data_IF_276785453542
#
_entry.id   IF_276785453542
#
_cell.length_a   1.000
_cell.length_b   1.000
_cell.length_c   1.000
_cell.angle_alpha   90.00
_cell.angle_beta   90.00
_cell.angle_gamma   90.00
#
_symmetry.space_group_name_H-M   'P 1'
#
loop_
_entity.id
_entity.type
_entity.pdbx_description
1 polymer ?
#
# COMPACT_ATOMS: atom_id res chain seq x y z
N UNK A 1 -63.26 -22.25 -13.70
CA UNK A 1 -63.73 -22.57 -14.71
C UNK A 1 -62.88 -22.78 -15.77
N UNK A 2 -62.88 -24.43 -15.84
CA UNK A 2 -62.97 -24.98 -17.06
C UNK A 2 -61.81 -24.80 -18.00
N UNK A 3 -60.72 -26.03 -18.89
CA UNK A 3 -61.06 -27.71 -18.65
C UNK A 3 -59.82 -27.38 -19.27
N UNK A 4 -59.38 -28.39 -19.30
CA UNK A 4 -58.60 -30.19 -19.30
C UNK A 4 -59.27 -30.43 -20.87
N UNK A 5 -57.63 -30.70 -21.47
CA UNK A 5 -57.49 -32.06 -22.11
C UNK A 5 -56.77 -32.48 -23.33
N UNK A 6 -55.35 -33.44 -23.02
CA UNK A 6 -55.62 -34.59 -23.32
C UNK A 6 -55.59 -34.79 -24.59
N UNK A 7 -54.66 -35.55 -25.16
CA UNK A 7 -54.90 -37.21 -25.46
C UNK A 7 -53.56 -37.15 -26.63
N UNK A 8 -52.82 -38.09 -26.70
CA UNK A 8 -53.30 -39.51 -26.58
C UNK A 8 -52.21 -40.19 -28.23
N UNK A 9 -50.97 -40.98 -27.76
CA UNK A 9 -50.78 -41.92 -28.52
C UNK A 9 -51.19 -42.41 -29.87
N UNK A 10 -49.94 -43.23 -30.30
CA UNK A 10 -49.55 -43.74 -31.78
C UNK A 10 -48.29 -44.73 -32.02
N UNK A 11 -48.60 -46.02 -30.86
CA UNK A 11 -47.46 -47.08 -31.61
C UNK A 11 -47.76 -47.27 -32.83
N UNK A 12 -46.71 -48.05 -33.62
CA UNK A 12 -46.64 -49.17 -34.23
C UNK A 12 -45.38 -49.63 -34.98
N UNK A 13 -44.87 -50.48 -34.82
CA UNK A 13 -43.93 -51.43 -34.67
C UNK A 13 -43.80 -51.74 -35.73
N UNK A 14 -42.85 -52.38 -36.34
CA UNK A 14 -42.16 -53.85 -37.60
C UNK A 14 -40.78 -53.28 -38.60
N UNK A 15 -40.12 -54.64 -38.21
CA UNK A 15 -39.13 -55.80 -38.25
C UNK A 15 -38.27 -55.76 -38.58
N UNK A 16 -36.92 -56.18 -37.72
CA UNK A 16 -36.45 -57.63 -38.25
C UNK A 16 -35.93 -57.52 -39.89
N UNK A 17 -34.48 -57.85 -39.69
CA UNK A 17 -33.41 -59.07 -40.65
C UNK A 17 -32.34 -58.24 -40.67
N UNK A 18 -30.90 -58.37 -39.95
CA UNK A 18 -30.51 -59.28 -40.29
C UNK A 18 -29.07 -59.31 -40.16
N UNK A 19 -28.30 -59.64 -39.46
CA UNK A 19 -27.03 -60.54 -39.54
C UNK A 19 -26.04 -59.68 -40.09
N UNK A 20 -24.63 -59.37 -39.61
CA UNK A 20 -23.42 -60.29 -39.96
C UNK A 20 -22.61 -59.10 -39.28
N UNK A 21 -21.58 -60.56 -38.10
CA UNK A 21 -20.69 -59.75 -37.25
C UNK A 21 -19.51 -59.50 -37.85
N UNK A 22 -18.82 -58.55 -37.59
CA UNK A 22 -17.43 -58.56 -37.84
C UNK A 22 -16.70 -58.35 -36.54
N UNK A 23 -15.88 -58.69 -35.53
CA UNK A 23 -15.27 -58.32 -34.39
C UNK A 23 -14.23 -57.49 -34.59
N UNK A 24 -14.37 -55.91 -34.47
CA UNK A 24 -13.79 -55.16 -34.29
C UNK A 24 -13.09 -55.20 -32.82
N UNK A 25 -12.06 -55.56 -32.54
CA UNK A 25 -11.09 -55.02 -31.31
C UNK A 25 -10.80 -53.40 -31.37
N UNK A 26 -11.77 -52.98 -30.83
CA UNK A 26 -11.51 -51.19 -30.22
C UNK A 26 -10.54 -51.72 -28.74
N UNK A 27 -9.75 -51.40 -28.80
CA UNK A 27 -8.88 -51.59 -27.71
C UNK A 27 -8.55 -49.59 -27.94
N UNK A 28 -9.71 -49.86 -26.58
CA UNK A 28 -9.92 -48.26 -25.74
C UNK A 28 -8.05 -48.16 -24.96
N UNK A 29 -7.44 -47.58 -25.58
CA UNK A 29 -5.77 -47.54 -24.51
C UNK A 29 -6.41 -45.73 -23.90
N UNK A 30 -6.89 -46.12 -22.52
CA UNK A 30 -6.93 -44.89 -21.93
C UNK A 30 -5.13 -43.87 -22.08
N UNK A 31 -5.77 -42.75 -23.20
CA UNK A 31 -4.28 -41.86 -23.30
C UNK A 31 -4.33 -41.28 -21.63
N UNK A 32 -3.98 -41.58 -20.84
CA UNK A 32 -3.47 -40.54 -19.95
C UNK A 32 -2.96 -39.80 -20.41
N UNK A 33 -3.32 -38.81 -20.56
CA UNK A 33 -2.82 -36.79 -20.89
C UNK A 33 -1.74 -36.85 -19.93
N UNK A 34 -0.78 -37.07 -20.28
CA UNK A 34 0.56 -36.79 -19.64
C UNK A 34 0.40 -35.21 -19.49
N UNK A 35 0.43 -34.61 -19.12
CA UNK A 35 0.52 -33.60 -18.62
C UNK A 35 1.97 -32.82 -19.20
N UNK A 36 2.04 -32.48 -20.09
CA UNK A 36 3.75 -31.98 -20.84
C UNK A 36 4.64 -31.49 -19.64
N UNK A 37 5.65 -32.03 -19.23
CA UNK A 37 6.31 -31.18 -18.50
C UNK A 37 6.60 -29.90 -18.76
N UNK A 38 6.10 -29.17 -17.05
CA UNK A 38 6.17 -27.36 -17.02
C UNK A 38 8.07 -27.53 -17.00
N UNK A 39 8.57 -26.76 -18.77
CA UNK A 39 9.64 -26.33 -18.37
C UNK A 39 9.86 -25.62 -17.19
N UNK A 40 11.34 -25.81 -16.55
CA UNK A 40 11.52 -25.32 -15.36
C UNK A 40 11.83 -23.62 -16.08
N UNK A 41 11.30 -23.27 -15.78
CA UNK A 41 11.66 -21.32 -15.56
C UNK A 41 10.43 -21.00 -16.81
N UNK A 42 9.70 -21.66 -17.32
CA UNK A 42 7.73 -21.11 -17.46
C UNK A 42 7.32 -19.64 -16.90
N UNK A 43 7.31 -19.10 -17.54
CA UNK A 43 6.27 -18.26 -16.56
C UNK A 43 4.73 -18.24 -16.78
N UNK A 44 4.00 -18.55 -15.73
CA UNK A 44 2.76 -19.00 -15.62
C UNK A 44 1.72 -18.17 -15.74
N UNK A 45 0.50 -18.06 -16.32
CA UNK A 45 -0.65 -17.01 -16.74
C UNK A 45 -1.19 -16.98 -15.57
N UNK A 46 -1.27 -15.26 -14.90
CA UNK A 46 -1.16 -15.04 -13.36
C UNK A 46 -2.10 -13.45 -13.64
N UNK A 47 -3.33 -13.83 -13.33
CA UNK A 47 -4.23 -12.17 -13.06
C UNK A 47 -4.22 -11.98 -11.25
N UNK A 48 -3.63 -10.67 -11.31
CA UNK A 48 -3.32 -10.04 -9.92
C UNK A 48 -4.33 -8.81 -9.33
N UNK A 49 -4.97 -8.64 -8.38
CA UNK A 49 -5.67 -7.07 -7.94
C UNK A 49 -4.43 -6.56 -6.78
N UNK A 50 -4.33 -5.32 -7.26
CA UNK A 50 -3.74 -4.55 -6.26
C UNK A 50 -4.76 -3.12 -6.32
N UNK A 51 -4.61 -2.93 -4.86
CA UNK A 51 -5.44 -1.76 -4.23
C UNK A 51 -4.76 -1.06 -3.57
N UNK A 52 -5.61 0.61 -3.63
CA UNK A 52 -4.68 1.37 -2.73
C UNK A 52 -5.83 2.42 -2.48
N UNK A 53 -5.52 3.08 -1.09
CA UNK A 53 -6.21 4.35 -0.95
C UNK A 53 -6.55 5.52 -1.26
N UNK A 54 -5.48 5.65 -2.22
CA UNK A 54 -4.84 7.06 -2.61
C UNK A 54 -5.71 7.15 -3.99
N UNK A 55 -5.71 8.79 -4.16
CA UNK A 55 -6.62 9.48 -5.19
C UNK A 55 -6.38 8.72 -6.51
N UNK A 56 -6.85 8.54 -7.76
CA UNK A 56 -6.92 8.17 -9.05
C UNK A 56 -5.53 8.93 -10.05
N UNK A 57 -5.34 10.11 -9.88
CA UNK A 57 -3.97 10.91 -9.83
C UNK A 57 -2.96 11.25 -9.25
N UNK A 58 -3.04 10.84 -7.69
CA UNK A 58 -1.80 10.45 -7.22
C UNK A 58 -0.60 9.60 -7.50
N UNK A 59 0.95 9.75 -7.19
CA UNK A 59 1.86 9.06 -7.58
C UNK A 59 1.19 7.98 -7.05
N UNK A 60 1.23 7.42 -5.58
CA UNK A 60 0.94 5.94 -5.71
C UNK A 60 0.11 5.24 -7.05
N UNK A 61 -1.29 5.90 -7.39
CA UNK A 61 -1.78 5.26 -8.47
C UNK A 61 -0.85 4.90 -9.81
N UNK A 62 -0.18 6.20 -9.81
CA UNK A 62 0.25 6.14 -11.31
C UNK A 62 1.48 5.31 -10.96
N UNK A 63 2.05 4.92 -10.07
CA UNK A 63 3.18 3.95 -9.56
C UNK A 63 2.39 1.82 -10.19
N UNK A 64 0.89 2.00 -9.13
CA UNK A 64 0.38 0.98 -9.48
C UNK A 64 -0.06 0.81 -11.15
N UNK A 65 -0.46 1.73 -11.60
CA UNK A 65 -0.72 1.23 -13.35
C UNK A 65 0.66 1.10 -13.93
N UNK A 66 1.83 1.72 -13.47
CA UNK A 66 3.03 1.35 -13.91
C UNK A 66 3.82 0.03 -13.78
N UNK A 67 3.54 -0.46 -12.82
CA UNK A 67 3.38 -1.98 -12.24
C UNK A 67 2.97 -2.72 -13.20
N UNK A 68 1.62 -2.33 -13.25
CA UNK A 68 0.60 -3.34 -14.07
C UNK A 68 1.20 -3.42 -15.33
N UNK A 69 1.51 -2.33 -16.15
CA UNK A 69 2.33 -2.08 -17.47
C UNK A 69 3.13 -2.63 -17.61
N UNK A 70 3.92 -2.59 -17.18
CA UNK A 70 5.50 -3.52 -16.73
C UNK A 70 5.52 -4.81 -16.56
N UNK A 71 4.57 -5.21 -15.34
CA UNK A 71 4.51 -6.55 -15.30
C UNK A 71 4.11 -7.44 -16.74
N UNK A 72 3.14 -6.83 -17.16
CA UNK A 72 2.12 -7.11 -18.16
C UNK A 72 3.76 -7.08 -19.73
N UNK A 73 4.10 -6.09 -19.68
CA UNK A 73 5.03 -5.86 -21.40
C UNK A 73 6.50 -7.14 -20.62
N UNK A 74 7.01 -7.34 -19.48
CA UNK A 74 8.01 -8.38 -18.79
C UNK A 74 7.50 -9.58 -18.89
N UNK A 75 6.12 -9.80 -19.13
CA UNK A 75 5.77 -11.20 -19.22
C UNK A 75 5.19 -11.68 -20.71
N UNK A 76 5.11 -10.72 -21.91
CA UNK A 76 4.62 -10.84 -22.54
C UNK A 76 3.16 -10.99 -22.67
N UNK A 77 2.27 -10.41 -21.40
CA UNK A 77 1.07 -10.61 -21.43
C UNK A 77 0.69 -11.61 -20.40
N UNK A 78 1.51 -12.47 -19.92
CA UNK A 78 1.01 -13.71 -19.34
C UNK A 78 0.87 -13.46 -17.89
N UNK A 79 1.18 -12.13 -17.42
CA UNK A 79 1.11 -11.78 -16.04
C UNK A 79 0.61 -10.35 -16.33
N UNK A 80 -0.53 -10.10 -15.82
CA UNK A 80 -1.87 -8.92 -15.58
C UNK A 80 -2.07 -8.53 -14.20
N UNK A 81 -2.27 -7.39 -13.82
CA UNK A 81 -2.55 -6.57 -12.35
C UNK A 81 -3.66 -5.47 -12.86
N UNK A 82 -4.82 -6.21 -11.71
CA UNK A 82 -6.07 -5.11 -11.61
C UNK A 82 -5.77 -3.91 -11.14
N UNK A 83 -6.22 -2.35 -11.20
CA UNK A 83 -5.70 -2.03 -10.32
C UNK A 83 -7.17 -1.29 -9.87
N UNK A 84 -7.04 -1.31 -8.60
CA UNK A 84 -8.57 -0.63 -7.91
C UNK A 84 -7.67 0.61 -6.61
N UNK A 85 -8.02 1.82 -7.22
CA UNK A 85 -7.55 3.45 -6.50
C UNK A 85 -8.43 3.38 -5.38
N UNK A 86 -8.67 4.66 -4.60
CA UNK A 86 -9.37 5.53 -4.04
C UNK A 86 -10.24 4.30 -2.97
N UNK A 87 -9.63 3.37 -2.22
CA UNK A 87 -10.21 2.25 -1.51
C UNK A 87 -11.22 1.38 -1.91
N UNK A 88 -11.15 1.15 -3.24
CA UNK A 88 -12.48 0.45 -3.99
C UNK A 88 -12.28 -0.86 -3.71
N UNK A 89 -11.66 -1.54 -2.85
CA UNK A 89 -11.41 -2.49 -2.25
C UNK A 89 -11.93 -2.91 -0.36
N UNK A 90 -11.85 -1.68 -0.45
CA UNK A 90 -12.09 -1.13 1.49
C UNK A 90 -11.21 -0.66 1.61
N UNK A 91 -10.60 -0.13 3.22
CA UNK A 91 -9.85 0.93 3.71
C UNK A 91 -8.19 -0.12 3.33
N UNK A 92 -6.93 0.63 3.73
CA UNK A 92 -6.02 -0.12 4.04
C UNK A 92 -5.93 -1.44 4.72
N UNK A 93 -6.18 -0.82 6.09
CA UNK A 93 -6.74 -2.21 6.95
C UNK A 93 -7.44 -3.19 6.50
N UNK A 94 -8.59 -3.22 5.45
CA UNK A 94 -9.19 -4.37 5.40
C UNK A 94 -8.42 -4.76 3.97
N UNK A 95 -7.63 -3.87 2.78
CA UNK A 95 -7.10 -4.25 2.11
C UNK A 95 -5.63 -5.70 2.68
N UNK A 96 -5.13 -5.28 3.91
CA UNK A 96 -4.28 -6.01 4.17
C UNK A 96 -4.85 -7.53 4.56
N UNK A 97 -5.64 -7.54 5.35
CA UNK A 97 -6.65 -8.53 6.05
C UNK A 97 -6.92 -9.15 4.27
N UNK A 98 -7.21 -8.45 3.28
CA UNK A 98 -7.13 -9.10 2.20
C UNK A 98 -6.37 -10.12 1.34
N UNK A 99 -4.67 -9.86 1.92
CA UNK A 99 -3.57 -9.94 1.54
C UNK A 99 -3.35 -11.48 2.57
N UNK A 100 -3.76 -11.83 3.45
CA UNK A 100 -3.90 -12.99 4.38
C UNK A 100 -4.73 -14.18 4.08
N UNK A 101 -5.80 -13.31 3.23
CA UNK A 101 -7.23 -14.66 2.91
C UNK A 101 -7.21 -14.53 1.34
N UNK A 102 -6.09 -13.84 0.68
CA UNK A 102 -6.01 -14.17 -0.72
C UNK A 102 -7.25 -13.61 -1.93
N UNK A 103 -7.38 -12.32 -0.96
CA UNK A 103 -9.19 -12.00 -1.55
C UNK A 103 -8.35 -10.36 -2.70
N UNK A 104 -7.15 -10.62 -1.97
CA UNK A 104 -6.27 -9.19 -2.62
C UNK A 104 -4.96 -9.53 -2.88
N UNK A 105 -3.80 -9.43 -3.89
CA UNK A 105 -2.70 -9.77 -3.95
C UNK A 105 -1.53 -9.12 -3.88
N UNK A 106 -2.40 -7.55 -3.60
CA UNK A 106 -1.05 -6.68 -3.47
C UNK A 106 -1.52 -5.28 -3.15
N UNK A 107 -1.15 -4.86 -1.61
CA UNK A 107 -1.47 -3.32 -1.33
C UNK A 107 -0.33 -2.29 -1.32
N UNK A 108 -0.84 -1.22 -2.10
CA UNK A 108 0.72 -0.01 -1.87
C UNK A 108 -0.21 0.95 -0.25
N UNK A 109 0.94 0.49 0.63
CA UNK A 109 0.99 0.76 1.75
C UNK A 109 2.32 1.28 2.52
N UNK A 110 2.19 1.99 3.64
CA UNK A 110 3.65 2.34 4.12
C UNK A 110 4.09 1.22 5.04
N UNK A 111 5.36 0.60 5.85
CA UNK A 111 5.82 0.04 6.73
C UNK A 111 5.31 0.22 7.76
N UNK A 112 4.60 1.19 8.07
CA UNK A 112 4.19 1.60 9.28
C UNK A 112 2.75 1.36 9.77
N UNK A 113 2.00 1.13 8.66
CA UNK A 113 0.86 0.29 8.53
C UNK A 113 0.84 -1.01 9.26
N UNK A 114 1.81 -1.70 9.15
CA UNK A 114 1.68 -3.18 9.79
C UNK A 114 2.02 -2.78 11.30
N UNK A 115 2.23 -1.57 12.38
CA UNK A 115 1.86 -2.03 13.54
C UNK A 115 1.23 -2.72 14.57
N UNK A 116 0.13 -3.15 13.38
CA UNK A 116 -1.09 -3.91 14.25
C UNK A 116 -0.73 -5.45 14.19
N UNK A 117 0.54 -5.52 13.01
CA UNK A 117 0.94 -6.82 12.91
C UNK A 117 2.26 -7.18 13.63
N UNK A 118 2.80 -6.32 13.82
CA UNK A 118 4.74 -6.50 14.04
C UNK A 118 4.46 -5.36 14.65
N UNK A 119 5.34 -4.96 16.23
CA UNK A 119 5.69 -3.81 16.77
C UNK A 119 7.11 -3.77 16.00
N UNK A 120 8.07 -4.28 15.29
CA UNK A 120 8.87 -3.82 14.42
C UNK A 120 8.47 -2.81 13.46
N UNK A 121 6.77 -2.33 13.31
CA UNK A 121 7.05 -1.75 11.91
C UNK A 121 7.00 0.08 12.47
N UNK A 122 6.74 -0.02 14.31
CA UNK A 122 6.53 1.03 14.79
C UNK A 122 7.93 1.77 14.30
N UNK A 123 8.93 1.50 13.73
CA UNK A 123 10.62 2.42 13.26
C UNK A 123 10.03 3.38 12.81
N UNK A 124 9.22 3.13 11.42
CA UNK A 124 8.70 3.87 10.52
C UNK A 124 8.03 5.44 11.29
N UNK A 125 6.94 4.86 12.13
CA UNK A 125 6.38 6.12 12.76
C UNK A 125 7.01 6.76 14.14
N UNK A 126 8.53 6.05 14.62
CA UNK A 126 9.28 7.75 15.60
C UNK A 126 9.55 8.07 14.95
N UNK A 127 9.04 9.98 15.56
CA UNK A 127 9.25 11.02 15.26
C UNK A 127 10.30 11.42 15.22
N UNK A 128 11.11 12.66 14.57
CA UNK A 128 11.99 13.09 13.71
C UNK A 128 13.00 11.95 13.90
N UNK A 129 13.13 11.02 13.28
CA UNK A 129 14.18 9.69 13.41
C UNK A 129 15.01 9.97 12.66
N UNK A 130 14.47 10.95 11.53
CA UNK A 130 15.71 11.04 9.94
C UNK A 130 15.29 13.03 10.41
N UNK A 131 16.58 12.99 10.21
CA UNK A 131 17.35 14.92 10.01
C UNK A 131 16.53 15.65 9.02
N UNK A 132 17.04 14.92 7.62
CA UNK A 132 16.11 15.48 6.57
C UNK A 132 16.26 14.13 5.25
N UNK A 133 15.77 14.58 4.21
CA UNK A 133 15.58 13.35 3.09
C UNK A 133 16.72 12.85 2.85
N UNK A 134 18.34 13.27 2.95
CA UNK A 134 19.51 12.98 2.47
C UNK A 134 20.05 11.95 3.41
N UNK A 135 19.71 11.88 4.61
CA UNK A 135 19.68 11.57 6.21
C UNK A 135 19.07 10.01 5.52
N UNK A 136 17.38 10.09 5.41
CA UNK A 136 16.76 9.00 4.98
C UNK A 136 17.60 7.84 4.05
N UNK A 137 17.88 8.87 2.84
CA UNK A 137 18.14 7.91 2.03
C UNK A 137 19.58 7.16 2.16
N UNK A 138 20.57 7.41 2.58
CA UNK A 138 21.44 7.16 3.67
C UNK A 138 21.17 5.67 3.87
N UNK A 139 20.51 5.99 4.98
CA UNK A 139 19.67 4.92 5.49
C UNK A 139 18.98 3.49 4.88
N UNK A 140 18.01 4.29 3.91
CA UNK A 140 17.53 3.40 2.91
C UNK A 140 18.05 2.85 1.94
N UNK A 141 18.94 3.26 1.36
CA UNK A 141 19.73 3.03 0.06
C UNK A 141 20.70 2.10 0.75
N UNK A 142 21.00 1.40 2.10
CA UNK A 142 22.06 0.70 2.69
C UNK A 142 21.30 -0.52 2.84
N UNK A 143 22.41 -1.41 3.79
CA UNK A 143 22.29 -2.39 4.03
C UNK A 143 21.12 -2.91 5.45
N UNK A 144 20.76 -1.37 5.91
CA UNK A 144 19.82 -1.66 6.98
C UNK A 144 18.46 -1.75 6.56
N UNK A 145 17.69 -1.17 5.25
CA UNK A 145 16.80 -0.96 4.76
C UNK A 145 16.52 -2.46 4.64
N UNK A 146 17.15 -3.32 4.11
CA UNK A 146 17.02 -5.25 3.86
C UNK A 146 16.98 -5.52 5.54
N UNK A 147 17.84 -5.51 6.08
CA UNK A 147 17.94 -6.16 7.62
C UNK A 147 16.16 -5.53 8.30
N UNK A 148 15.55 -4.79 8.43
CA UNK A 148 14.22 -3.96 8.69
C UNK A 148 13.09 -4.75 8.28
N UNK A 149 13.28 -4.69 6.32
CA UNK A 149 12.31 -5.24 6.08
C UNK A 149 12.28 -6.48 6.27
N UNK A 150 13.08 -7.68 5.73
CA UNK A 150 13.30 -8.99 6.18
C UNK A 150 12.66 -9.43 7.92
N UNK A 151 13.50 -8.43 8.86
CA UNK A 151 12.67 -8.93 10.19
C UNK A 151 10.89 -8.81 10.31
N UNK A 152 10.46 -7.59 9.78
CA UNK A 152 9.44 -7.13 9.50
C UNK A 152 8.69 -8.51 8.72
N UNK A 153 8.92 -8.48 7.35
CA UNK A 153 8.54 -10.07 7.05
C UNK A 153 8.24 -11.11 7.88
N UNK A 154 9.11 -11.73 8.42
CA UNK A 154 9.24 -13.21 9.11
C UNK A 154 8.73 -12.98 10.11
N UNK A 155 8.30 -11.71 11.00
CA UNK A 155 7.41 -11.34 12.33
C UNK A 155 6.09 -11.63 12.20
N UNK A 156 5.92 -11.00 10.89
CA UNK A 156 4.40 -10.16 10.43
C UNK A 156 3.94 -10.99 9.55
N UNK A 157 4.66 -11.86 8.79
CA UNK A 157 3.88 -13.02 7.35
C UNK A 157 4.22 -11.59 6.18
N UNK A 158 4.07 -10.15 6.39
CA UNK A 158 4.11 -9.34 5.04
C UNK A 158 5.15 -8.96 4.35
N UNK A 159 5.29 -9.52 3.36
CA UNK A 159 6.35 -8.96 2.40
C UNK A 159 6.51 -7.22 1.65
N UNK A 160 7.26 -7.21 1.91
CA UNK A 160 6.79 -5.44 1.66
C UNK A 160 8.82 -5.06 0.60
N UNK A 161 8.43 -5.37 -0.53
CA UNK A 161 9.11 -4.81 -2.23
C UNK A 161 8.74 -3.34 -2.61
N UNK A 162 9.86 -3.03 -2.82
CA UNK A 162 10.18 -1.71 -3.51
C UNK A 162 10.31 -0.40 -2.04
N UNK A 163 10.72 0.64 -2.75
CA UNK A 163 11.15 1.71 -1.99
C UNK A 163 10.55 3.18 -2.56
N UNK A 164 8.95 3.61 -2.59
CA UNK A 164 8.41 4.81 -3.09
C UNK A 164 8.94 5.76 -2.21
N UNK A 165 9.45 6.74 -2.00
CA UNK A 165 9.86 7.83 -1.17
C UNK A 165 8.83 8.55 -1.26
N UNK A 166 7.93 9.33 0.18
CA UNK A 166 7.38 9.29 0.00
C UNK A 166 7.16 11.10 0.50
N UNK A 167 8.23 11.33 0.63
CA UNK A 167 8.46 13.10 1.48
C UNK A 167 8.23 12.56 2.73
N UNK A 168 8.76 14.22 3.06
CA UNK A 168 8.41 14.62 4.73
C UNK A 168 7.00 14.77 4.75
N UNK A 169 6.60 14.43 5.73
CA UNK A 169 5.03 14.59 6.23
C UNK A 169 4.95 15.91 7.23
N UNK A 170 4.07 16.89 6.32
CA UNK A 170 3.25 18.01 6.75
C UNK A 170 2.12 18.18 7.85
N UNK A 171 2.17 19.25 8.68
CA UNK A 171 0.78 19.47 9.70
C UNK A 171 -0.27 19.83 8.10
N UNK A 172 -1.80 19.30 7.94
CA UNK A 172 -2.57 20.48 6.80
C UNK A 172 -3.47 20.52 8.20
N UNK A 173 -3.80 21.71 8.19
CA UNK A 173 -5.06 21.98 9.23
C UNK A 173 -5.79 23.49 8.94
N UNK A 174 -6.83 23.42 9.41
CA UNK A 174 -8.10 24.50 9.38
C UNK A 174 -7.39 26.20 10.36
N UNK A 175 -6.87 26.36 10.73
CA UNK A 175 -6.24 27.21 11.33
C UNK A 175 -4.54 26.84 11.44
N UNK A 176 -4.02 28.11 11.15
CA UNK A 176 -2.21 28.75 11.43
C UNK A 176 -2.06 27.80 12.46
N UNK A 177 -0.80 26.50 12.23
CA UNK A 177 -0.06 26.20 13.75
C UNK A 177 1.45 26.93 13.39
N UNK A 178 1.88 27.67 14.38
CA UNK A 178 2.85 28.04 14.02
C UNK A 178 4.17 27.69 15.36
N UNK A 179 3.39 27.28 16.40
CA UNK A 179 4.21 26.85 17.52
C UNK A 179 3.40 25.90 18.15
N UNK A 180 4.23 24.58 18.66
CA UNK A 180 3.81 23.53 19.15
C UNK A 180 2.68 24.01 20.52
N UNK A 181 2.44 25.46 21.11
CA UNK A 181 1.55 25.53 21.52
C UNK A 181 0.11 25.37 21.09
N UNK A 182 0.12 25.82 19.78
CA UNK A 182 -0.72 25.82 18.59
C UNK A 182 -1.64 25.02 18.27
N UNK A 183 -0.51 23.44 18.75
CA UNK A 183 -1.01 21.91 18.80
C UNK A 183 -2.38 21.77 19.93
N UNK A 184 -2.26 22.41 21.42
CA UNK A 184 -2.82 22.34 22.15
C UNK A 184 -4.27 22.27 21.92
N UNK A 185 -4.47 21.13 21.74
CA UNK A 185 -5.99 20.52 21.95
C UNK A 185 -6.45 20.77 20.60
N UNK A 186 -5.92 20.25 19.39
CA UNK A 186 -5.95 20.25 17.78
C UNK A 186 -6.66 18.92 17.51
N UNK A 187 -8.01 19.05 17.23
CA UNK A 187 -8.37 17.60 16.74
C UNK A 187 -7.57 16.95 15.64
N UNK A 188 -6.27 16.47 15.41
CA UNK A 188 -5.49 15.75 14.55
C UNK A 188 -6.06 14.61 13.96
N UNK A 189 -6.49 14.33 12.78
CA UNK A 189 -6.30 13.34 12.18
C UNK A 189 -5.15 12.56 12.21
N UNK A 190 -5.23 11.38 12.47
CA UNK A 190 -4.05 9.92 12.11
C UNK A 190 -4.23 8.91 11.65
N UNK A 191 -3.97 8.36 11.10
CA UNK A 191 -3.95 6.83 10.90
C UNK A 191 -3.83 6.27 12.26
N UNK A 192 -4.81 4.91 12.22
CA UNK A 192 -5.02 3.81 13.17
C UNK A 192 -3.40 3.42 12.75
N UNK A 193 -2.57 3.99 13.86
CA UNK A 193 -1.42 3.45 13.87
C UNK A 193 -0.90 4.45 15.57
N UNK A 194 -0.23 3.25 16.29
CA UNK A 194 0.05 3.81 17.91
C UNK A 194 1.26 4.60 17.68
N UNK A 195 2.12 4.34 16.72
CA UNK A 195 3.31 5.76 17.05
C UNK A 195 2.48 7.00 16.74
N UNK A 196 1.74 7.20 15.85
CA UNK A 196 1.28 8.65 15.24
C UNK A 196 0.34 9.07 16.43
N UNK A 197 -0.67 7.89 17.33
CA UNK A 197 -1.41 8.35 18.50
C UNK A 197 -0.27 9.17 19.43
N UNK A 198 0.77 8.13 19.52
CA UNK A 198 1.56 8.78 20.88
C UNK A 198 1.97 10.12 20.68
N UNK A 199 2.64 9.88 19.25
CA UNK A 199 3.44 11.59 18.70
C UNK A 199 2.69 12.63 18.76
N UNK A 200 1.45 12.36 18.53
CA UNK A 200 1.00 13.90 18.67
C UNK A 200 -0.01 14.03 20.09
N UNK A 201 -0.16 13.03 20.72
CA UNK A 201 -0.27 13.27 21.86
C UNK A 201 1.08 14.03 22.95
N UNK A 202 2.01 13.39 22.58
CA UNK A 202 2.86 14.07 23.34
C UNK A 202 3.20 15.53 22.59
N UNK A 203 2.84 15.96 21.68
CA UNK A 203 2.52 17.10 21.38
C UNK A 203 1.70 17.65 21.46
N UNK A 204 0.73 17.50 22.28
CA UNK A 204 -0.35 17.74 23.14
C UNK A 204 -1.61 18.46 22.03
N UNK A 205 -1.47 17.82 21.16
CA UNK A 205 -2.86 17.70 19.89
C UNK A 205 -3.83 16.83 20.72
N UNK A 206 -4.87 16.24 19.90
CA UNK A 206 -5.95 15.42 20.22
C UNK A 206 -5.78 14.47 18.84
N UNK A 207 -5.21 13.58 18.97
CA UNK A 207 -5.36 12.40 17.66
C UNK A 207 -6.48 11.87 17.80
N UNK A 208 -6.83 11.71 16.23
CA UNK A 208 -8.37 11.22 16.09
C UNK A 208 -8.21 10.18 15.09
N UNK A 209 -7.98 8.82 15.44
CA UNK A 209 -7.48 7.91 14.30
C UNK A 209 -8.40 7.19 13.23
N UNK A 210 -8.12 7.35 11.88
CA UNK A 210 -9.52 7.18 10.92
C UNK A 210 -8.57 6.55 9.48
N UNK A 211 -9.65 6.18 8.74
CA UNK A 211 -9.05 5.63 8.13
C UNK A 211 -8.88 7.06 6.35
N UNK A 212 -8.01 6.89 5.42
CA UNK A 212 -7.85 8.33 4.62
C UNK A 212 -8.98 8.69 3.93
N UNK A 213 -9.49 7.49 3.29
CA UNK A 213 -11.13 8.15 2.46
C UNK A 213 -12.02 8.95 3.49
N UNK A 214 -11.54 8.97 4.61
CA UNK A 214 -12.88 9.75 5.89
C UNK A 214 -12.14 10.89 5.72
N UNK A 215 -10.96 11.32 6.28
CA UNK A 215 -10.46 12.74 6.44
C UNK A 215 -11.21 13.74 5.57
N UNK A 216 -11.44 13.83 4.46
CA UNK A 216 -11.51 14.71 3.66
C UNK A 216 -13.41 15.74 4.54
N UNK A 217 -14.29 14.24 4.40
CA UNK A 217 -15.37 14.46 4.94
C UNK A 217 -15.39 15.03 6.49
N UNK A 218 -14.45 14.56 7.20
CA UNK A 218 -14.39 14.44 8.32
C UNK A 218 -13.79 16.05 8.90
N UNK A 219 -12.81 16.51 8.16
CA UNK A 219 -12.54 17.65 7.86
C UNK A 219 -13.97 18.84 7.63
N UNK A 220 -13.64 18.70 6.69
CA UNK A 220 -15.40 19.31 6.07
C UNK A 220 -16.86 19.59 7.03
N UNK A 221 -16.89 18.57 7.74
CA UNK A 221 -17.47 18.49 9.03
C UNK A 221 -17.17 18.85 9.81
N UNK A 222 -15.92 19.15 10.25
CA UNK A 222 -15.45 19.80 11.62
C UNK A 222 -15.13 18.77 12.91
N UNK A 223 -15.31 17.71 12.55
CA UNK A 223 -15.01 16.41 13.24
C UNK A 223 -13.75 17.03 13.78
N UNK A 224 -12.82 16.55 12.57
CA UNK A 224 -10.98 16.61 13.34
C UNK A 224 -10.81 18.43 12.47
N UNK A 225 -9.80 19.27 12.95
CA UNK A 225 -9.08 20.64 12.26
C UNK A 225 -7.80 20.20 11.64
N UNK A 226 -7.31 19.32 11.75
CA UNK A 226 -6.19 18.72 10.65
C UNK A 226 -5.66 17.11 10.71
N UNK A 227 -4.71 17.40 9.47
CA UNK A 227 -4.10 15.85 9.43
C UNK A 227 -2.78 16.38 9.31
N UNK A 228 -1.88 15.18 9.11
CA UNK A 228 -0.56 14.89 8.44
C UNK A 228 -0.53 14.39 7.59
N UNK A 229 0.56 14.41 6.75
CA UNK A 229 0.73 13.62 5.32
C UNK A 229 1.73 14.61 4.41
N UNK A 230 1.97 13.84 3.39
CA UNK A 230 3.21 14.68 2.36
C UNK A 230 2.17 15.57 1.76
N UNK A 231 3.01 16.45 1.11
CA UNK A 231 2.38 17.63 0.36
C UNK A 231 1.62 17.00 -1.05
N UNK A 232 1.99 15.81 -1.57
CA UNK A 232 0.94 15.23 -2.46
C UNK A 232 -0.09 15.03 -2.06
N UNK A 233 -0.27 14.54 -1.21
CA UNK A 233 -1.22 14.01 -0.34
C UNK A 233 -2.26 14.32 -0.13
N UNK A 234 -1.68 15.90 0.80
CA UNK A 234 -2.70 17.20 0.41
C UNK A 234 -3.52 17.42 -0.48
N UNK A 235 -2.50 17.79 -1.75
CA UNK A 235 -2.71 18.02 -3.02
C UNK A 235 -3.72 17.65 -3.54
N UNK A 236 -3.44 15.76 -3.95
CA UNK A 236 -4.43 15.24 -4.58
C UNK A 236 -5.78 14.51 -3.73
N UNK A 237 -5.85 14.76 -2.57
CA UNK A 237 -6.82 14.37 -1.94
C UNK A 237 -7.54 15.66 -1.78
N UNK A 238 -7.11 16.63 -2.33
CA UNK A 238 -8.18 18.31 -2.26
C UNK A 238 -8.18 18.56 -0.90
N UNK A 239 -7.26 18.04 0.49
CA UNK A 239 -7.39 18.37 1.87
C UNK A 239 -7.05 19.82 1.87
N UNK A 240 -6.32 21.01 0.55
CA UNK A 240 -6.10 22.41 0.66
C UNK A 240 -7.31 23.08 0.68
N UNK A 241 -8.72 22.66 0.03
CA UNK A 241 -10.16 23.05 -0.04
C UNK A 241 -10.76 23.67 1.21
N UNK A 242 -10.54 22.50 2.09
CA UNK A 242 -10.99 22.43 3.44
C UNK A 242 -10.32 23.24 4.86
N UNK A 243 -8.51 22.91 4.37
CA UNK A 243 -7.82 23.24 5.39
C UNK A 243 -6.77 24.08 4.52
N UNK A 244 -6.27 25.10 4.54
CA UNK A 244 -5.53 26.28 3.86
C UNK A 244 -4.32 26.35 4.64
N UNK A 245 -3.76 25.98 5.84
CA UNK A 245 -2.33 25.81 6.61
C UNK A 245 -1.83 24.84 6.44
N UNK A 246 -0.64 24.81 5.62
CA UNK A 246 0.21 23.61 5.84
C UNK A 246 1.55 24.40 6.96
N UNK A 247 2.06 23.54 8.09
CA UNK A 247 3.22 23.23 8.70
C UNK A 247 4.22 22.83 8.43
N UNK A 248 5.02 22.99 8.24
CA UNK A 248 6.35 22.91 7.42
C UNK A 248 6.82 21.48 8.54
N UNK A 249 6.59 20.25 9.28
CA UNK A 249 6.94 20.08 10.37
C UNK A 249 7.80 18.77 9.99
N UNK A 250 7.98 17.99 8.84
CA UNK A 250 8.83 16.98 8.69
C UNK A 250 9.14 16.15 9.24
N UNK A 251 8.11 16.11 10.18
CA UNK A 251 8.41 15.06 11.64
C UNK A 251 8.19 14.04 11.59
N UNK A 252 8.10 12.96 10.05
CA UNK A 252 8.33 11.92 9.63
C UNK A 252 8.94 11.74 7.85
N UNK A 253 9.75 10.87 7.87
CA UNK A 253 10.28 10.17 6.14
C UNK A 253 9.72 9.03 6.33
N UNK A 254 9.24 8.58 5.35
CA UNK A 254 9.09 7.35 4.61
C UNK A 254 8.97 6.62 3.36
N UNK A 255 9.09 5.35 3.45
CA UNK A 255 8.88 4.61 2.09
C UNK A 255 6.93 4.12 1.76
N UNK A 256 6.70 4.22 0.97
CA UNK A 256 5.45 3.37 0.04
C UNK A 256 5.96 1.92 -0.21
N UNK A 257 5.60 1.50 -0.26
CA UNK A 257 6.15 -0.33 -0.24
C UNK A 257 4.94 -1.38 -1.35
N UNK A 258 5.05 -1.95 -2.06
CA UNK A 258 4.00 -2.78 -2.59
C UNK A 258 3.96 -4.27 -1.27
N UNK A 259 2.77 -4.19 -1.00
CA UNK A 259 2.61 -5.00 0.15
C UNK A 259 2.12 -6.29 -0.43
N UNK A 260 2.58 -7.51 0.27
CA UNK A 260 2.30 -8.85 -0.25
C UNK A 260 2.07 -9.77 0.78
N UNK A 261 1.32 -10.84 0.94
CA UNK A 261 1.57 -12.01 1.85
C UNK A 261 2.36 -12.49 1.41
N UNK A 262 3.75 -12.88 2.23
CA UNK A 262 4.76 -13.95 1.68
C UNK A 262 4.66 -14.86 1.52
N UNK A 263 3.65 -15.97 2.11
CA UNK A 263 3.61 -17.10 1.92
C UNK A 263 3.48 -17.41 0.47
N UNK A 264 2.24 -15.93 -0.17
CA UNK A 264 1.49 -16.55 -1.56
C UNK A 264 2.56 -16.34 -2.15
N UNK A 265 3.61 -15.56 -2.15
CA UNK A 265 4.59 -14.31 -2.96
C UNK A 265 5.57 -15.85 -3.01
N UNK A 266 5.66 -16.26 -1.88
CA UNK A 266 6.87 -17.42 -2.22
C UNK A 266 6.64 -18.55 -2.84
N UNK A 267 5.36 -18.76 -2.85
CA UNK A 267 4.74 -19.62 -3.76
C UNK A 267 4.18 -19.75 -5.35
N UNK A 268 4.85 -18.35 -5.84
CA UNK A 268 4.59 -18.08 -6.96
C UNK A 268 5.87 -18.86 -7.79
N UNK A 269 5.40 -19.13 -9.41
CA UNK A 269 6.82 -19.70 -10.21
C UNK A 269 8.16 -18.79 -10.05
N UNK A 270 9.15 -18.99 -10.15
CA UNK A 270 10.58 -18.50 -9.89
C UNK A 270 10.65 -17.71 -10.75
N UNK A 271 10.27 -17.34 -12.43
CA UNK A 271 10.42 -16.60 -13.45
C UNK A 271 9.13 -15.57 -13.14
N UNK A 272 8.04 -15.65 -12.75
CA UNK A 272 7.12 -14.83 -12.38
C UNK A 272 7.36 -13.74 -11.26
N UNK A 273 8.23 -14.59 -10.22
CA UNK A 273 8.75 -13.47 -8.87
C UNK A 273 9.65 -12.60 -9.73
N UNK A 274 10.90 -13.05 -10.70
CA UNK A 274 11.62 -12.10 -11.04
C UNK A 274 11.13 -11.43 -11.76
N UNK A 275 10.49 -11.47 -12.70
CA UNK A 275 9.72 -10.53 -13.44
C UNK A 275 8.68 -9.53 -12.68
N UNK A 276 8.31 -10.32 -11.89
CA UNK A 276 7.53 -8.37 -10.83
C UNK A 276 8.51 -7.83 -9.94
N UNK A 277 9.47 -8.72 -9.35
CA UNK A 277 10.39 -7.90 -8.73
C UNK A 277 11.30 -6.90 -9.59
N UNK A 278 11.66 -7.36 -10.87
CA UNK A 278 12.34 -6.30 -12.09
C UNK A 278 11.35 -5.52 -11.89
N UNK A 279 9.58 -5.02 -12.46
CA UNK A 279 8.75 -4.69 -12.37
C UNK A 279 8.88 -3.42 -11.38
N UNK A 280 8.88 -4.00 -10.12
CA UNK A 280 8.84 -3.28 -8.66
C UNK A 280 10.42 -2.62 -8.65
N UNK A 281 11.21 -2.93 -9.36
CA UNK A 281 12.46 -2.12 -8.98
C UNK A 281 12.14 -1.10 -10.51
N UNK A 282 11.76 -0.94 -11.22
CA UNK A 282 11.82 0.21 -12.02
C UNK A 282 11.29 1.31 -11.83
N UNK A 283 9.76 0.70 -11.38
CA UNK A 283 8.36 1.63 -10.59
C UNK A 283 9.08 2.40 -9.46
N UNK A 284 10.10 2.03 -8.82
CA UNK A 284 10.82 2.25 -7.79
C UNK A 284 11.78 3.59 -7.63
N UNK A 285 12.40 3.00 -8.45
CA UNK A 285 13.36 4.31 -9.26
C UNK A 285 12.39 4.97 -10.03
N UNK A 286 11.62 5.07 -10.56
CA UNK A 286 11.32 6.45 -11.59
C UNK A 286 10.23 7.11 -10.44
N UNK A 287 9.32 6.06 -9.47
CA UNK A 287 8.53 6.91 -8.40
C UNK A 287 9.27 8.03 -7.11
N UNK A 288 10.63 7.61 -7.30
CA UNK A 288 11.79 8.26 -6.11
C UNK A 288 11.85 9.55 -6.91
N UNK A 289 12.58 9.66 -8.41
CA UNK A 289 12.82 10.59 -8.98
C UNK A 289 11.60 11.95 -9.40
N UNK A 290 10.33 10.88 -9.70
CA UNK A 290 9.36 11.86 -9.48
C UNK A 290 8.72 12.82 -8.10
N UNK A 291 8.70 11.73 -7.22
CA UNK A 291 8.21 12.40 -5.65
C UNK A 291 9.20 13.30 -5.45
N UNK A 292 10.56 13.37 -5.68
CA UNK A 292 11.33 14.06 -5.23
C UNK A 292 11.44 15.35 -6.40
N UNK A 293 11.50 15.51 -7.51
CA UNK A 293 10.93 16.61 -8.76
C UNK A 293 9.88 17.43 -8.32
N UNK A 294 8.69 16.39 -8.62
CA UNK A 294 7.11 17.01 -8.32
C UNK A 294 7.21 17.81 -6.72
N UNK A 295 8.08 17.71 -5.62
CA UNK A 295 7.61 18.20 -4.39
C UNK A 295 7.41 19.54 -4.58
N UNK A 296 8.32 20.16 -5.01
CA UNK A 296 8.45 21.57 -5.38
C UNK A 296 6.82 22.55 -6.36
N UNK A 297 6.48 21.35 -7.41
CA UNK A 297 5.43 21.88 -7.89
C UNK A 297 4.17 21.50 -7.45
N UNK A 298 4.04 20.63 -6.28
CA UNK A 298 3.30 20.38 -5.54
C UNK A 298 2.48 21.55 -4.51
N UNK A 299 3.69 22.07 -4.09
CA UNK A 299 3.77 23.09 -3.00
C UNK A 299 3.34 24.49 -3.91
N UNK A 300 4.02 24.52 -5.05
CA UNK A 300 3.48 25.56 -5.87
C UNK A 300 2.20 25.55 -6.05
N UNK A 301 1.60 24.63 -6.83
CA UNK A 301 0.11 24.85 -6.78
C UNK A 301 -0.77 24.79 -5.73
N UNK A 302 0.10 24.36 -4.43
CA UNK A 302 -0.86 24.42 -3.23
C UNK A 302 -0.88 26.09 -2.53
N UNK A 303 0.21 27.03 -3.13
CA UNK A 303 0.23 27.93 -2.73
C UNK A 303 -0.54 28.90 -3.82
N UNK A 304 -0.39 28.52 -4.92
CA UNK A 304 -1.47 29.38 -6.12
C UNK A 304 -3.32 28.91 -5.63
N UNK A 305 -3.31 27.90 -5.20
CA UNK A 305 -4.72 27.77 -4.84
C UNK A 305 -4.85 28.33 -3.21
N UNK A 306 -4.31 29.67 -2.50
CA UNK A 306 -4.72 29.69 -1.40
C UNK A 306 -3.80 28.98 0.32
N UNK A 307 -3.00 28.34 -0.16
CA UNK A 307 -2.67 27.83 1.29
C UNK A 307 -1.31 28.38 1.31
N UNK A 308 -1.48 28.53 2.59
CA UNK A 308 -0.44 29.02 3.62
C UNK A 308 0.98 28.15 4.28
N UNK A 309 1.96 28.47 3.98
CA UNK A 309 2.87 27.48 4.71
C UNK A 309 3.72 27.74 5.71
N UNK A 310 3.63 27.34 6.86
CA UNK A 310 4.85 27.88 8.12
C UNK A 310 6.00 26.80 8.40
N UNK A 311 6.62 27.66 8.32
CA UNK A 311 8.47 27.21 8.86
C UNK A 311 8.09 27.25 10.59
N UNK A 312 8.81 25.82 11.31
CA UNK A 312 8.94 26.10 12.62
C UNK A 312 10.25 25.79 12.86
N UNK A 313 10.55 26.06 14.56
CA UNK A 313 11.72 25.35 15.44
C UNK A 313 11.50 24.01 15.52
N UNK A 314 12.14 23.19 14.82
CA UNK A 314 11.86 21.95 15.05
C UNK A 314 12.69 21.31 16.54
N UNK A 315 13.39 22.25 16.86
CA UNK A 315 14.19 21.53 18.12
C UNK A 315 12.95 21.94 19.41
N UNK A 316 12.19 22.52 19.48
CA UNK A 316 10.86 22.45 20.09
C UNK A 316 9.88 21.31 20.19
N UNK A 317 9.81 20.83 18.93
CA UNK A 317 9.37 19.72 18.63
C UNK A 317 9.59 18.14 18.76
N UNK A 318 10.81 18.17 19.08
CA UNK A 318 11.80 16.82 18.86
C UNK A 318 11.91 16.89 20.66
N UNK A 319 11.77 17.53 21.27
CA UNK A 319 11.72 17.64 23.27
C UNK A 319 10.55 16.62 23.50
N UNK A 320 9.93 17.05 23.62
CA UNK A 320 8.58 16.54 24.40
C UNK A 320 8.43 15.00 23.17
N UNK A 321 8.81 14.85 22.41
CA UNK A 321 8.89 13.10 21.39
C UNK A 321 9.85 12.18 21.59
N UNK A 322 11.08 12.79 22.58
CA UNK A 322 12.51 12.22 22.42
C UNK A 322 11.98 10.87 23.49
N UNK A 323 11.20 10.93 24.19
CA UNK A 323 11.21 9.51 25.04
C UNK A 323 10.52 8.51 24.42
N UNK A 324 10.02 8.54 23.21
CA UNK A 324 8.95 7.97 22.67
C UNK A 324 10.21 6.49 21.40
N UNK A 325 11.41 6.58 21.39
CA UNK A 325 12.91 5.95 21.32
C UNK A 325 12.72 4.80 22.11
N UNK A 326 13.34 5.33 23.59
CA UNK A 326 13.23 4.88 24.68
C UNK A 326 11.87 3.82 25.29
N UNK A 327 11.19 4.55 24.25
CA UNK A 327 9.76 3.33 25.08
C UNK A 327 9.60 2.00 23.98
N UNK A 328 10.19 2.03 22.60
CA UNK A 328 9.68 1.28 22.04
C UNK A 328 10.52 0.17 22.12
N UNK A 329 10.24 -0.74 21.19
CA UNK A 329 10.25 -2.55 21.25
C UNK A 329 12.19 -2.29 21.30
N UNK A 330 12.92 -3.40 21.71
CA UNK A 330 14.18 -3.32 21.92
C UNK A 330 15.00 -3.35 20.68
N UNK A 331 14.25 -4.20 19.86
CA UNK A 331 14.34 -4.17 18.32
C UNK A 331 14.40 -2.64 17.63
N UNK A 332 13.53 -2.26 17.68
CA UNK A 332 13.09 -1.12 17.07
C UNK A 332 14.06 0.10 17.58
N UNK A 333 14.44 0.36 18.98
CA UNK A 333 15.16 0.49 19.24
C UNK A 333 17.06 1.31 19.12
N UNK A 334 16.88 -0.12 18.97
CA UNK A 334 18.55 -0.72 18.28
C UNK A 334 18.92 -0.27 17.25
N UNK A 335 17.34 -0.17 16.01
CA UNK A 335 17.50 0.48 14.78
C UNK A 335 17.22 1.80 14.96
N UNK A 336 16.95 2.36 15.51
CA UNK A 336 16.56 3.50 15.75
C UNK A 336 17.82 4.09 15.83
N UNK A 337 18.57 3.95 17.09
CA UNK A 337 20.00 4.42 17.95
C UNK A 337 21.07 4.07 16.64
N UNK A 338 21.01 3.40 15.64
CA UNK A 338 22.03 2.97 14.15
C UNK A 338 21.40 3.98 13.37
N UNK A 339 20.37 4.58 13.04
CA UNK A 339 20.20 5.40 12.51
C UNK A 339 20.40 7.18 12.95
N UNK A 340 20.14 6.74 13.87
CA UNK A 340 20.45 8.24 14.82
C UNK A 340 22.58 8.65 14.53
N UNK A 341 22.91 7.77 14.89
CA UNK A 341 24.36 8.06 15.16
C UNK A 341 24.68 8.28 13.07
N UNK A 342 23.65 7.94 12.23
CA UNK A 342 24.53 8.87 10.57
C UNK A 342 24.24 10.17 10.59
N UNK A 343 23.64 10.77 11.90
CA UNK A 343 23.29 12.28 11.58
C UNK A 343 24.73 12.28 12.04
N UNK A 344 25.78 13.40 11.08
CA UNK A 344 26.98 13.57 11.16
C UNK A 344 26.56 15.40 10.90
#
# INVERSE_FOLDING_TARGET
>A
MKNITSQRQGRRAFAVIGTVAVAALVMTGCATEEAAPTEEGAVETMTLNLGHAYAVDSLQSRAADQLAERVAELSDGAMTINVFPSAQLGSWEEMQEGLEIGSVDIVIESLGSLERYTDLAAIEGLPFLYEDADHFFEVWDGDMAGEILDAVAVDSGFRLVGDMYRGGRQVNSVRAIESIDDLGGLKLRVPNQQTYIDTWQSLGASPTPMALNEVFSAMEQGAVEGQENPIDVVRFSSFYEVAPFVTETNHLFGNFHFQLWDDTYQSWPEANRAIFDEAVADVSSTYRETSVSEAIDNKTFLEENGVEFFEIDLDEWREPVAGLIDDADPTVRKWAERILALRE
#
